data_IF_795901784612
#
_entry.id   IF_795901784612
#
_cell.length_a   1.000
_cell.length_b   1.000
_cell.length_c   1.000
_cell.angle_alpha   90.00
_cell.angle_beta   90.00
_cell.angle_gamma   90.00
#
_symmetry.space_group_name_H-M   'P 1'
#
loop_
_entity.id
_entity.type
_entity.pdbx_description
1 polymer ?
#
# COMPACT_ATOMS: atom_id res chain seq x y z
N UNK A 1 33.34 -35.26 -23.05
CA UNK A 1 32.49 -35.08 -21.44
C UNK A 1 31.52 -33.96 -21.85
N UNK A 2 30.15 -34.51 -22.03
CA UNK A 2 29.14 -33.51 -21.76
C UNK A 2 28.55 -33.13 -20.90
N UNK A 3 28.21 -31.95 -20.62
CA UNK A 3 27.54 -31.42 -19.04
C UNK A 3 26.38 -31.67 -19.56
N UNK A 4 25.58 -32.47 -18.81
CA UNK A 4 24.06 -32.37 -18.46
C UNK A 4 23.77 -31.14 -18.42
N UNK A 5 23.11 -30.26 -18.83
CA UNK A 5 22.52 -28.87 -18.35
C UNK A 5 21.12 -29.42 -17.32
N UNK A 6 21.57 -29.32 -15.80
CA UNK A 6 20.33 -29.45 -15.01
C UNK A 6 19.17 -28.87 -15.56
N UNK A 7 17.71 -29.57 -15.60
CA UNK A 7 16.98 -28.28 -15.70
C UNK A 7 16.65 -27.79 -14.49
N UNK A 8 15.96 -26.37 -14.92
CA UNK A 8 15.87 -25.43 -13.54
C UNK A 8 14.75 -26.12 -12.93
N UNK A 9 15.02 -26.34 -12.17
CA UNK A 9 14.02 -26.87 -10.82
C UNK A 9 12.90 -25.78 -10.86
N UNK A 10 11.52 -26.47 -11.25
CA UNK A 10 10.02 -25.63 -11.04
C UNK A 10 10.08 -24.33 -10.08
N UNK A 11 10.22 -23.35 -10.11
CA UNK A 11 10.12 -22.22 -8.92
C UNK A 11 8.15 -22.69 -8.71
N UNK A 12 8.22 -23.43 -7.12
CA UNK A 12 6.80 -23.32 -6.77
C UNK A 12 5.95 -22.58 -6.96
N UNK A 13 6.08 -21.28 -6.80
CA UNK A 13 5.17 -19.68 -7.04
C UNK A 13 4.74 -19.81 -8.56
N UNK A 14 5.45 -20.25 -9.58
CA UNK A 14 5.01 -20.04 -11.28
C UNK A 14 3.96 -20.94 -11.30
N UNK A 15 3.78 -21.70 -10.80
CA UNK A 15 2.70 -22.73 -10.90
C UNK A 15 1.44 -22.47 -9.93
N UNK A 16 1.60 -21.61 -8.97
CA UNK A 16 0.22 -22.20 -7.60
C UNK A 16 -0.55 -21.17 -8.05
N UNK A 17 0.12 -19.55 -7.94
CA UNK A 17 -1.18 -18.72 -7.83
C UNK A 17 -1.59 -17.90 -9.14
N UNK A 18 -0.23 -18.18 -10.05
CA UNK A 18 -1.93 -18.19 -11.72
C UNK A 18 -2.18 -19.43 -12.32
N UNK A 19 -2.04 -20.63 -12.29
CA UNK A 19 -2.14 -21.28 -12.06
C UNK A 19 -3.79 -21.55 -11.39
N UNK A 20 -3.83 -21.13 -9.72
CA UNK A 20 -4.84 -21.27 -9.00
C UNK A 20 -6.08 -19.74 -9.88
N UNK A 21 -5.36 -18.72 -10.07
CA UNK A 21 -6.08 -17.50 -10.73
C UNK A 21 -7.00 -18.00 -12.03
N UNK A 22 -5.97 -18.82 -13.15
CA UNK A 22 -6.66 -19.43 -14.28
C UNK A 22 -8.12 -20.57 -13.78
N UNK A 23 -7.34 -21.09 -12.53
CA UNK A 23 -8.40 -22.31 -12.14
C UNK A 23 -9.70 -21.39 -11.74
N UNK A 24 -9.67 -20.22 -10.98
CA UNK A 24 -10.58 -19.68 -10.20
C UNK A 24 -11.15 -19.22 -11.57
N UNK A 25 -10.91 -18.15 -12.68
CA UNK A 25 -11.51 -17.95 -13.57
C UNK A 25 -12.23 -18.75 -14.80
N UNK A 26 -11.65 -19.78 -14.80
CA UNK A 26 -12.33 -20.96 -15.53
C UNK A 26 -12.89 -21.36 -14.76
N UNK A 27 -13.43 -21.37 -12.88
CA UNK A 27 -14.62 -22.19 -12.50
C UNK A 27 -15.68 -21.08 -12.10
N UNK A 28 -15.35 -19.92 -12.75
CA UNK A 28 -16.75 -18.60 -12.34
C UNK A 28 -17.21 -19.33 -14.30
N UNK A 29 -16.39 -19.06 -14.98
CA UNK A 29 -16.85 -19.21 -16.22
C UNK A 29 -18.03 -20.30 -16.64
N UNK A 30 -17.53 -21.70 -15.96
CA UNK A 30 -18.07 -22.76 -15.77
C UNK A 30 -19.36 -22.85 -14.77
N UNK A 31 -19.29 -22.12 -14.42
CA UNK A 31 -21.00 -21.79 -13.20
C UNK A 31 -20.58 -22.65 -12.12
N UNK A 32 -19.45 -22.91 -11.81
CA UNK A 32 -19.36 -23.60 -10.40
C UNK A 32 -19.22 -22.50 -8.91
N UNK A 33 -19.97 -22.50 -8.14
CA UNK A 33 -19.75 -21.63 -7.03
C UNK A 33 -17.88 -22.38 -6.10
N UNK A 34 -17.15 -21.11 -6.86
CA UNK A 34 -15.81 -20.87 -6.52
C UNK A 34 -16.10 -20.48 -4.83
N UNK A 35 -15.56 -21.33 -4.15
CA UNK A 35 -15.09 -21.59 -2.65
C UNK A 35 -13.79 -20.48 -2.27
N UNK A 36 -13.75 -19.72 -1.96
CA UNK A 36 -12.62 -19.16 -1.68
C UNK A 36 -11.82 -19.11 -0.76
N UNK A 37 -10.10 -19.54 -0.95
CA UNK A 37 -9.69 -20.32 -0.09
C UNK A 37 -9.69 -19.35 1.85
N UNK A 38 -9.46 -20.47 2.98
CA UNK A 38 -9.64 -19.71 3.70
C UNK A 38 -8.44 -19.39 4.40
N UNK A 39 -8.29 -18.07 4.66
CA UNK A 39 -7.76 -17.11 5.16
C UNK A 39 -7.57 -16.57 6.84
N UNK A 40 -6.72 -16.35 7.57
CA UNK A 40 -7.13 -15.93 8.93
C UNK A 40 -6.38 -14.60 9.37
N UNK A 41 -7.21 -14.09 9.96
CA UNK A 41 -7.10 -12.51 10.39
C UNK A 41 -6.32 -12.71 11.45
N UNK A 42 -5.11 -11.72 11.75
CA UNK A 42 -4.23 -11.57 12.26
C UNK A 42 -4.55 -10.26 13.18
N UNK A 43 -5.19 -9.64 12.75
CA UNK A 43 -5.66 -8.43 13.61
C UNK A 43 -7.32 -7.98 13.09
N UNK A 44 -8.32 -7.52 13.79
CA UNK A 44 -9.44 -7.55 13.94
C UNK A 44 -9.19 -6.13 14.84
N UNK A 45 -9.90 -4.85 14.53
CA UNK A 45 -10.26 -4.10 15.64
C UNK A 45 -11.32 -3.41 14.32
N UNK A 46 -11.60 -1.72 15.69
CA UNK A 46 -13.24 -1.32 15.05
C UNK A 46 -12.86 -0.15 13.95
N UNK A 47 -11.47 -0.38 13.38
CA UNK A 47 -11.41 0.74 11.69
C UNK A 47 -10.31 -0.36 11.13
N UNK A 48 -9.93 -1.48 11.16
CA UNK A 48 -9.45 -2.07 10.17
C UNK A 48 -9.03 -3.98 10.47
N UNK A 49 -8.92 -4.32 9.88
CA UNK A 49 -8.48 -5.75 9.33
C UNK A 49 -7.08 -6.00 8.90
N UNK A 50 -6.42 -7.24 9.57
CA UNK A 50 -5.15 -7.52 8.79
C UNK A 50 -5.01 -8.93 8.67
N UNK A 51 -5.18 -9.49 7.58
CA UNK A 51 -4.71 -10.78 6.95
C UNK A 51 -3.44 -11.01 6.58
N UNK A 52 -3.22 -12.36 6.98
CA UNK A 52 -1.82 -12.99 6.54
C UNK A 52 -2.44 -14.06 5.50
N UNK A 53 -1.86 -13.93 4.17
CA UNK A 53 -2.87 -14.83 3.07
C UNK A 53 -1.57 -13.89 1.94
N UNK A 54 -1.91 -14.79 0.70
CA UNK A 54 -1.77 -14.03 -0.48
C UNK A 54 -2.90 -13.25 -0.47
N UNK A 55 -2.24 -12.22 -1.70
CA UNK A 55 -2.91 -11.16 -2.72
C UNK A 55 -4.27 -11.60 -2.98
N UNK A 56 -3.99 -12.63 -3.97
CA UNK A 56 -5.35 -13.59 -4.52
C UNK A 56 -6.00 -14.12 -3.44
N UNK A 57 -5.32 -14.57 -2.71
CA UNK A 57 -6.21 -15.58 -1.74
C UNK A 57 -7.07 -14.56 -0.62
N UNK A 58 -7.05 -13.35 -0.45
CA UNK A 58 -7.42 -12.14 -0.01
C UNK A 58 -8.12 -12.00 -1.09
N UNK A 59 -7.91 -11.33 -2.03
CA UNK A 59 -8.97 -10.79 -2.79
C UNK A 59 -10.36 -11.85 -3.71
N UNK A 60 -10.15 -12.87 -3.47
CA UNK A 60 -10.57 -13.84 -3.46
C UNK A 60 -12.31 -13.59 -2.79
N UNK A 61 -11.71 -13.44 -1.76
CA UNK A 61 -12.72 -13.26 0.28
C UNK A 61 -13.06 -11.68 -0.11
N UNK A 62 -13.30 -11.00 -0.91
CA UNK A 62 -13.71 -9.82 -1.00
C UNK A 62 -14.76 -9.49 -2.03
N UNK A 63 -15.69 -8.67 -1.74
CA UNK A 63 -16.67 -8.82 -2.67
C UNK A 63 -16.34 -7.79 -4.21
N UNK A 64 -17.42 -7.69 -4.98
CA UNK A 64 -17.09 -6.98 -5.94
C UNK A 64 -17.96 -5.67 -5.69
N UNK A 65 -16.98 -4.90 -6.29
CA UNK A 65 -17.87 -3.30 -5.95
C UNK A 65 -18.04 -2.74 -4.26
N UNK A 66 -16.70 -3.34 -3.56
CA UNK A 66 -16.96 -3.44 -2.33
C UNK A 66 -16.02 -2.07 -2.00
N UNK A 67 -15.11 -1.93 -2.41
CA UNK A 67 -13.68 -1.03 -1.51
C UNK A 67 -13.88 0.02 -2.41
N UNK A 68 -13.53 1.40 -1.06
CA UNK A 68 -13.80 2.97 -2.14
C UNK A 68 -12.15 3.59 -2.61
N UNK A 69 -10.95 3.31 -2.12
CA UNK A 69 -9.86 3.12 -2.44
C UNK A 69 -8.70 1.92 -2.31
N UNK A 70 -8.13 1.90 -3.23
CA UNK A 70 -7.06 0.74 -3.18
C UNK A 70 -5.45 1.53 -3.28
N UNK A 71 -4.20 0.78 -2.46
CA UNK A 71 -3.20 1.41 -2.70
C UNK A 71 -2.16 0.48 -2.98
N UNK A 72 -1.38 -0.11 -3.54
CA UNK A 72 -0.75 -1.33 -3.46
C UNK A 72 0.82 -0.83 -3.86
N UNK A 73 1.96 -1.13 -2.70
CA UNK A 73 2.91 -1.21 -3.44
C UNK A 73 3.48 -2.67 -3.54
N UNK A 74 3.49 -3.28 -4.62
CA UNK A 74 3.86 -5.08 -4.63
C UNK A 74 4.85 -4.96 -4.51
N UNK A 75 6.12 -6.06 -4.32
CA UNK A 75 7.32 -6.72 -4.88
C UNK A 75 7.74 -5.99 -6.08
N UNK A 76 8.68 -5.46 -6.64
CA UNK A 76 9.44 -5.51 -7.60
C UNK A 76 9.76 -6.06 -8.82
N UNK A 77 10.25 -7.19 -7.99
CA UNK A 77 10.97 -8.22 -9.17
C UNK A 77 12.22 -7.42 -9.27
N UNK A 78 12.93 -7.63 -8.35
CA UNK A 78 14.34 -6.77 -8.12
C UNK A 78 15.50 -7.50 -7.67
N UNK A 79 15.10 -8.68 -7.60
CA UNK A 79 15.81 -10.03 -6.86
C UNK A 79 16.00 -9.74 -5.04
N UNK A 80 15.14 -9.03 -4.49
CA UNK A 80 15.29 -8.57 -3.20
C UNK A 80 14.81 -9.72 -2.23
N UNK A 81 15.46 -10.00 -1.24
CA UNK A 81 15.09 -11.12 0.19
C UNK A 81 14.51 -10.21 0.89
N UNK A 82 12.90 -10.99 1.08
CA UNK A 82 12.20 -10.31 2.00
C UNK A 82 11.70 -11.37 3.51
N UNK A 83 13.24 -11.74 3.54
CA UNK A 83 13.21 -12.90 4.28
C UNK A 83 12.16 -13.69 4.59
N UNK A 84 11.34 -14.25 3.58
CA UNK A 84 9.83 -15.05 3.33
C UNK A 84 10.37 -16.56 2.85
N UNK A 85 10.71 -17.22 3.34
CA UNK A 85 11.74 -18.75 2.55
C UNK A 85 10.78 -19.23 1.49
N UNK A 86 9.50 -18.98 1.29
CA UNK A 86 8.72 -19.18 -0.18
C UNK A 86 8.55 -18.11 -0.85
N UNK A 87 8.50 -16.74 -0.71
CA UNK A 87 9.05 -15.46 -1.85
C UNK A 87 10.12 -15.22 -2.39
N UNK A 88 9.80 -15.27 -3.93
CA UNK A 88 11.03 -15.18 -4.66
C UNK A 88 10.74 -13.72 -5.61
N UNK A 89 11.39 -12.76 -5.34
CA UNK A 89 11.65 -11.57 -5.60
C UNK A 89 12.26 -11.26 -7.53
N UNK A 90 12.97 -12.15 -7.77
CA UNK A 90 13.30 -12.60 -8.89
C UNK A 90 12.86 -14.12 -9.96
N UNK A 91 11.65 -13.24 -10.50
CA UNK A 91 10.67 -14.09 -11.33
C UNK A 91 10.82 -13.77 -12.66
N UNK A 92 10.65 -15.02 -13.24
CA UNK A 92 10.78 -14.76 -14.85
C UNK A 92 10.19 -13.33 -15.17
N UNK A 93 10.00 -12.66 -15.84
CA UNK A 93 9.47 -11.52 -16.73
C UNK A 93 8.14 -11.83 -17.05
N UNK A 94 8.14 -12.59 -17.88
CA UNK A 94 6.33 -13.07 -17.69
C UNK A 94 5.38 -13.73 -16.76
N UNK A 95 6.11 -14.90 -16.40
CA UNK A 95 5.42 -15.01 -14.97
C UNK A 95 5.08 -13.43 -13.68
N UNK A 96 6.14 -12.87 -13.65
CA UNK A 96 5.89 -11.47 -12.94
C UNK A 96 4.42 -10.76 -13.73
N UNK A 97 4.51 -10.33 -15.15
CA UNK A 97 4.02 -9.84 -15.54
C UNK A 97 2.50 -10.54 -15.46
N UNK A 98 2.13 -11.57 -15.66
CA UNK A 98 0.92 -12.79 -15.35
C UNK A 98 0.41 -12.69 -14.19
N UNK A 99 1.06 -12.70 -13.48
CA UNK A 99 0.93 -12.62 -11.78
C UNK A 99 0.27 -10.99 -11.54
N UNK A 100 1.05 -9.50 -11.87
CA UNK A 100 0.55 -8.84 -11.65
C UNK A 100 -0.84 -8.49 -12.37
N UNK A 101 -0.88 -9.24 -13.99
CA UNK A 101 -2.50 -8.92 -14.22
C UNK A 101 -3.23 -9.77 -13.44
N UNK A 102 -3.48 -11.05 -12.98
CA UNK A 102 -3.96 -11.00 -12.07
C UNK A 102 -4.96 -10.60 -10.80
N UNK A 103 -3.78 -10.27 -9.80
CA UNK A 103 -3.96 -9.71 -9.30
C UNK A 103 -4.57 -7.78 -9.73
N UNK A 104 -4.12 -7.01 -10.45
CA UNK A 104 -5.03 -6.04 -10.90
C UNK A 104 -6.58 -6.20 -11.32
N UNK A 105 -5.84 -7.64 -12.05
CA UNK A 105 -8.06 -7.71 -12.50
C UNK A 105 -8.90 -8.26 -11.28
N UNK A 106 -8.43 -8.55 -9.96
CA UNK A 106 -9.13 -8.76 -8.85
C UNK A 106 -9.36 -7.31 -8.03
N UNK A 107 -8.52 -6.58 -7.88
CA UNK A 107 -8.06 -5.27 -7.78
C UNK A 107 -9.57 -4.50 -8.09
N UNK A 108 -9.49 -4.56 -10.00
CA UNK A 108 -10.58 -4.03 -10.49
C UNK A 108 -11.68 -4.30 -10.08
N UNK A 109 -12.26 -5.39 -9.79
CA UNK A 109 -13.12 -6.14 -9.58
C UNK A 109 -13.79 -5.89 -8.34
N UNK A 110 -13.14 -5.63 -7.32
CA UNK A 110 -13.34 -5.01 -5.69
C UNK A 110 -13.52 -3.70 -5.79
N UNK A 111 -12.73 -3.09 -6.62
CA UNK A 111 -12.95 -1.76 -6.79
C UNK A 111 -14.44 -1.55 -7.10
N UNK A 112 -14.86 -0.54 -6.09
CA UNK A 112 -16.22 0.38 -6.60
C UNK A 112 -16.39 1.36 -7.50
N UNK A 113 -17.47 1.39 -8.36
CA UNK A 113 -17.68 2.31 -9.62
C UNK A 113 -17.42 3.87 -8.79
N UNK A 114 -16.22 4.43 -9.43
CA UNK A 114 -15.35 5.90 -9.16
C UNK A 114 -14.74 5.67 -7.64
N UNK A 115 -14.60 4.75 -7.52
CA UNK A 115 -13.34 4.26 -6.71
C UNK A 115 -12.00 4.54 -6.69
N UNK A 116 -10.60 4.70 -6.19
CA UNK A 116 -9.46 5.01 -7.13
C UNK A 116 -9.05 3.83 -6.71
N UNK A 117 -7.73 3.37 -7.77
CA UNK A 117 -6.57 2.45 -7.65
C UNK A 117 -5.34 3.42 -7.65
N UNK A 118 -4.69 3.18 -6.84
CA UNK A 118 -3.36 3.76 -6.84
C UNK A 118 -2.40 2.41 -6.91
N UNK A 119 -0.84 2.08 -7.62
CA UNK A 119 -0.19 1.71 -7.96
C UNK A 119 1.34 2.23 -8.25
N UNK A 120 2.08 1.97 -6.73
CA UNK A 120 3.38 2.32 -6.54
C UNK A 120 4.06 1.68 -7.23
N UNK A 121 5.21 2.12 -7.82
CA UNK A 121 5.92 0.99 -8.35
C UNK A 121 7.34 1.65 -9.30
N UNK A 122 8.40 0.76 -9.28
CA UNK A 122 9.49 1.01 -10.45
C UNK A 122 9.10 1.73 -11.74
N UNK A 123 9.46 2.69 -12.48
CA UNK A 123 9.32 2.87 -13.83
C UNK A 123 8.96 2.24 -14.60
N UNK A 124 9.93 1.42 -14.88
CA UNK A 124 9.66 -0.16 -15.90
C UNK A 124 8.15 -0.40 -15.78
N UNK A 125 8.47 -1.09 -14.85
CA UNK A 125 6.61 -2.11 -14.74
C UNK A 125 5.57 -1.11 -14.40
N UNK A 126 5.64 0.33 -13.64
CA UNK A 126 4.55 0.86 -13.83
C UNK A 126 4.02 1.57 -15.39
N UNK A 127 4.52 1.45 -16.16
CA UNK A 127 5.18 1.98 -17.73
C UNK A 127 4.28 0.57 -18.01
N UNK A 128 4.85 -0.47 -18.19
CA UNK A 128 4.37 -1.84 -18.61
C UNK A 128 2.66 -2.27 -18.09
N UNK A 129 2.85 -2.18 -17.25
CA UNK A 129 1.53 -2.57 -15.87
C UNK A 129 0.53 -1.03 -16.47
N UNK A 130 1.19 0.09 -16.60
CA UNK A 130 0.03 1.13 -17.04
C UNK A 130 -0.61 0.66 -18.61
N UNK A 131 0.35 0.57 -18.89
CA UNK A 131 0.10 0.41 -20.91
C UNK A 131 -1.19 -0.51 -20.64
N UNK A 132 -0.91 -1.86 -20.17
CA UNK A 132 -1.88 -3.02 -20.02
C UNK A 132 -3.64 -2.11 -19.08
N UNK A 133 -3.35 -2.01 -18.50
CA UNK A 133 -4.16 -1.22 -17.32
C UNK A 133 -5.59 -0.50 -18.31
N UNK A 134 -4.78 0.33 -19.11
CA UNK A 134 -5.46 1.07 -20.27
C UNK A 134 -6.27 0.46 -21.20
N UNK A 135 -5.67 -1.01 -21.48
CA UNK A 135 -6.83 -1.58 -22.35
C UNK A 135 -8.00 -2.08 -21.51
N UNK A 136 -8.04 -2.12 -19.90
CA UNK A 136 -9.53 -2.28 -19.17
C UNK A 136 -10.90 -1.42 -19.35
N UNK A 137 -11.83 -1.81 -20.02
CA UNK A 137 -12.71 -0.85 -19.98
C UNK A 137 -13.11 -0.05 -19.22
N UNK A 138 -13.31 -0.60 -18.03
CA UNK A 138 -13.37 -0.58 -16.39
C UNK A 138 -12.93 0.56 -16.05
N UNK A 139 -11.42 1.03 -15.73
CA UNK A 139 -10.63 1.37 -15.89
C UNK A 139 -10.45 2.78 -16.27
N UNK A 140 -10.21 3.55 -16.17
CA UNK A 140 -9.89 5.33 -16.36
C UNK A 140 -7.93 6.12 -15.88
N UNK A 141 -7.44 6.33 -16.64
CA UNK A 141 -6.31 6.92 -16.32
C UNK A 141 -6.45 8.30 -16.09
N UNK A 142 -6.01 8.55 -14.92
CA UNK A 142 -5.81 10.29 -14.44
C UNK A 142 -4.48 10.72 -14.52
N UNK A 143 -3.39 9.60 -13.77
CA UNK A 143 -2.48 10.68 -13.53
C UNK A 143 -1.25 9.52 -13.47
N UNK A 144 0.07 9.99 -14.10
CA UNK A 144 1.40 9.29 -13.47
C UNK A 144 1.94 10.38 -12.55
N UNK A 145 2.16 10.43 -11.43
CA UNK A 145 2.86 10.94 -9.96
C UNK A 145 4.30 10.55 -10.12
N UNK A 146 5.20 11.30 -10.39
CA UNK A 146 6.60 10.91 -9.98
C UNK A 146 7.11 11.18 -8.68
N UNK A 147 7.51 10.21 -7.94
CA UNK A 147 7.53 10.54 -6.93
C UNK A 147 9.40 10.45 -6.53
N UNK A 148 9.72 11.76 -6.61
CA UNK A 148 11.20 11.72 -6.23
C UNK A 148 11.95 11.19 -5.35
N UNK A 149 13.56 10.27 -5.87
CA UNK A 149 13.86 9.64 -4.66
C UNK A 149 15.00 10.21 -4.46
N UNK A 150 15.69 9.66 -3.37
CA UNK A 150 16.65 10.27 -3.20
C UNK A 150 18.00 9.91 -4.00
N UNK A 151 18.88 10.82 -4.06
CA UNK A 151 19.84 10.72 -5.19
C UNK A 151 20.57 10.04 -5.06
N UNK A 152 20.52 8.78 -6.23
CA UNK A 152 21.76 7.90 -6.26
C UNK A 152 22.88 8.20 -6.57
N UNK A 153 24.34 7.28 -6.75
CA UNK A 153 25.18 7.58 -7.29
C UNK A 153 25.14 7.61 -8.54
N UNK A 154 26.01 8.52 -9.54
CA UNK A 154 26.01 8.42 -11.15
C UNK A 154 26.11 6.84 -11.13
N UNK A 155 25.48 5.88 -12.49
CA UNK A 155 26.04 4.63 -12.84
C UNK A 155 26.29 4.49 -14.42
N UNK A 156 27.79 3.95 -14.35
CA UNK A 156 29.07 4.08 -15.68
C UNK A 156 27.90 3.87 -16.76
N UNK A 157 27.08 4.50 -17.91
CA UNK A 157 26.57 3.55 -19.28
C UNK A 157 25.16 3.72 -19.24
N UNK A 158 24.76 4.37 -17.89
CA UNK A 158 23.00 4.53 -17.98
C UNK A 158 22.59 5.95 -17.27
N UNK A 159 21.25 6.33 -17.23
CA UNK A 159 20.72 7.23 -16.52
C UNK A 159 20.76 6.56 -15.28
N UNK A 160 21.17 7.26 -14.50
CA UNK A 160 20.22 6.64 -12.92
C UNK A 160 18.98 6.67 -12.73
N UNK A 161 18.35 6.40 -12.24
CA UNK A 161 16.62 6.11 -11.53
C UNK A 161 16.95 7.24 -10.56
N UNK A 162 15.36 8.47 -10.51
CA UNK A 162 15.48 9.36 -9.59
C UNK A 162 13.97 9.67 -9.30
N UNK A 163 12.73 8.91 -9.71
CA UNK A 163 11.80 9.30 -9.05
C UNK A 163 11.12 7.32 -9.36
N UNK A 164 10.12 7.22 -8.66
CA UNK A 164 9.21 5.90 -8.37
C UNK A 164 7.80 6.60 -9.23
N UNK A 165 7.49 5.42 -9.99
CA UNK A 165 6.47 6.18 -10.33
C UNK A 165 4.73 5.51 -9.26
N UNK A 166 3.57 6.09 -9.18
CA UNK A 166 2.58 6.04 -8.50
C UNK A 166 1.48 6.38 -10.36
N UNK A 167 0.90 5.13 -10.13
CA UNK A 167 -0.32 5.27 -11.57
C UNK A 167 -1.62 5.63 -10.51
N UNK A 168 -2.28 6.86 -11.42
CA UNK A 168 -3.53 6.82 -10.17
C UNK A 168 -4.87 6.74 -11.30
N UNK A 169 -5.48 5.42 -11.42
CA UNK A 169 -6.85 5.41 -11.64
C UNK A 169 -8.09 4.96 -11.20
N UNK A 170 -9.05 5.51 -12.05
CA UNK A 170 -10.65 5.57 -11.28
C UNK A 170 -11.49 4.18 -12.04
N UNK A 171 -12.01 3.47 -11.19
CA UNK A 171 -13.14 2.99 -11.98
C UNK A 171 -14.11 3.42 -12.45
N UNK A 172 -14.50 3.47 -13.47
CA UNK A 172 -15.64 4.57 -14.43
C UNK A 172 -16.98 3.53 -13.87
N UNK A 173 -18.05 4.71 -13.89
CA UNK A 173 -19.53 4.33 -13.91
C UNK A 173 -20.07 5.97 -12.78
N UNK A 174 -19.34 6.24 -12.19
CA UNK A 174 -20.02 7.26 -11.04
C UNK A 174 -18.39 8.76 -11.09
N UNK A 175 -19.10 9.46 -10.51
CA UNK A 175 -17.93 10.44 -10.48
C UNK A 175 -17.07 10.09 -9.31
N UNK A 176 -15.56 10.35 -9.56
CA UNK A 176 -14.63 9.60 -8.49
C UNK A 176 -14.71 10.45 -7.24
N UNK A 177 -14.32 10.60 -6.00
CA UNK A 177 -14.20 11.12 -4.98
C UNK A 177 -12.38 12.18 -5.56
N UNK A 178 -12.63 13.73 -5.43
CA UNK A 178 -11.55 14.46 -5.48
C UNK A 178 -11.55 15.49 -4.56
N UNK A 179 -10.45 15.47 -3.53
CA UNK A 179 -10.59 16.48 -2.52
C UNK A 179 -9.03 17.13 -2.56
N UNK A 180 -8.96 18.13 -2.66
CA UNK A 180 -8.23 19.28 -3.09
C UNK A 180 -7.14 19.18 -2.16
N UNK A 181 -5.60 18.06 -1.92
CA UNK A 181 -4.75 18.40 -1.12
C UNK A 181 -3.51 19.54 -1.46
N UNK A 182 -3.00 19.82 -0.34
CA UNK A 182 -2.28 21.39 -0.73
C UNK A 182 -1.17 20.81 0.00
N UNK A 183 0.18 20.89 -0.87
CA UNK A 183 2.05 21.46 -0.10
C UNK A 183 2.32 22.66 0.21
N UNK A 184 3.33 22.84 1.17
CA UNK A 184 4.00 23.99 1.02
C UNK A 184 4.88 24.50 -0.31
N UNK A 185 4.80 25.81 -0.61
CA UNK A 185 5.41 25.98 -1.90
C UNK A 185 7.16 25.81 -1.05
N UNK A 186 8.03 24.81 -2.67
CA UNK A 186 9.07 24.66 -2.19
C UNK A 186 9.61 26.10 -2.13
N UNK A 187 10.91 26.17 -1.10
CA UNK A 187 11.77 27.39 -1.12
C UNK A 187 13.04 27.05 -1.35
N UNK A 188 13.47 28.03 -1.85
CA UNK A 188 15.06 27.67 -2.45
C UNK A 188 15.76 27.82 -1.02
N UNK A 189 16.75 26.94 -0.61
CA UNK A 189 17.63 26.48 0.63
C UNK A 189 18.91 27.64 0.92
N UNK A 190 19.15 28.69 -0.44
CA UNK A 190 20.64 29.17 -0.23
C UNK A 190 19.63 30.63 0.17
N UNK A 191 18.72 30.99 -0.58
CA UNK A 191 18.21 32.33 -0.66
C UNK A 191 16.57 32.52 0.33
N UNK A 192 15.73 31.30 0.58
CA UNK A 192 14.63 31.21 1.05
C UNK A 192 13.54 32.05 0.18
N UNK A 193 13.44 31.72 -1.01
CA UNK A 193 12.78 32.77 -2.22
C UNK A 193 12.17 31.58 -2.24
N UNK A 194 10.89 31.76 -2.86
CA UNK A 194 9.90 30.38 -3.25
C UNK A 194 10.18 29.88 -5.07
N UNK A 195 10.46 28.54 -5.05
CA UNK A 195 11.18 28.43 -5.93
C UNK A 195 10.66 28.17 -6.77
N UNK A 196 8.55 28.35 -7.05
CA UNK A 196 8.21 28.50 -8.04
C UNK A 196 7.83 29.85 -8.32
N UNK A 197 7.81 30.60 -9.89
CA UNK A 197 6.98 31.15 -10.53
C UNK A 197 5.66 30.80 -11.28
N UNK A 198 4.67 30.93 -10.67
CA UNK A 198 3.54 30.65 -11.18
C UNK A 198 2.89 31.70 -11.81
N UNK A 199 3.98 32.89 -12.15
CA UNK A 199 3.48 34.52 -13.08
C UNK A 199 2.16 34.96 -12.61
N UNK A 200 1.23 35.46 -13.60
CA UNK A 200 0.37 36.32 -13.10
C UNK A 200 -1.03 35.63 -12.56
N UNK A 201 -0.62 34.06 -11.64
CA UNK A 201 -1.60 33.72 -10.73
C UNK A 201 -1.38 33.27 -9.63
N UNK A 202 -0.06 33.96 -9.19
CA UNK A 202 0.29 34.43 -8.11
C UNK A 202 -1.19 34.78 -7.02
N UNK A 203 -1.55 35.54 -7.10
CA UNK A 203 -3.12 36.05 -6.49
C UNK A 203 -4.01 35.42 -6.03
N UNK A 204 -4.00 33.96 -6.77
CA UNK A 204 -4.62 32.94 -6.65
C UNK A 204 -4.42 31.86 -5.74
N UNK A 205 -3.32 32.07 -5.48
CA UNK A 205 -2.69 31.02 -4.36
C UNK A 205 -2.50 31.61 -3.60
N UNK A 206 -2.11 32.81 -3.22
CA UNK A 206 -1.88 33.81 -1.84
C UNK A 206 -2.97 33.53 -0.82
N UNK A 207 -4.37 32.72 -1.17
CA UNK A 207 -5.15 32.78 -0.43
C UNK A 207 -4.97 31.58 0.45
N UNK A 208 -4.07 30.72 0.92
CA UNK A 208 -3.73 29.60 1.99
C UNK A 208 -2.32 29.67 2.14
N UNK A 209 -2.02 30.74 2.90
CA UNK A 209 -0.71 30.46 3.46
C UNK A 209 -0.76 30.14 4.91
N UNK A 210 0.64 29.49 5.17
CA UNK A 210 0.88 29.37 6.77
C UNK A 210 1.18 30.55 7.47
N UNK A 211 1.16 30.39 8.65
CA UNK A 211 1.61 31.34 9.74
C UNK A 211 2.69 32.28 9.43
N UNK A 212 3.61 31.85 8.86
CA UNK A 212 4.99 32.68 7.82
C UNK A 212 4.26 32.92 6.61
N UNK A 213 3.44 33.01 5.95
CA UNK A 213 3.16 33.68 4.97
C UNK A 213 3.68 32.95 3.81
N UNK A 214 4.07 31.33 4.29
CA UNK A 214 4.45 30.99 3.05
C UNK A 214 3.31 30.49 2.29
N UNK A 215 2.86 30.51 1.14
CA UNK A 215 2.20 29.98 -0.11
C UNK A 215 1.68 28.38 0.01
N UNK A 216 0.77 28.05 0.36
CA UNK A 216 0.23 26.50 0.10
C UNK A 216 -0.29 25.74 -1.29
N UNK A 217 0.23 25.51 -1.90
CA UNK A 217 0.24 25.06 -3.30
C UNK A 217 -0.68 23.48 -3.47
N UNK A 218 -1.72 23.61 -4.62
CA UNK A 218 -2.29 22.24 -4.95
C UNK A 218 -1.54 21.30 -5.08
N UNK A 219 -1.46 19.79 -4.93
CA UNK A 219 -0.60 19.07 -5.29
C UNK A 219 -0.05 18.93 -6.92
N UNK A 220 0.66 18.81 -7.65
CA UNK A 220 1.12 18.19 -8.66
C UNK A 220 1.14 16.81 -8.94
N UNK A 221 1.67 16.33 -10.52
CA UNK A 221 1.94 14.77 -10.46
C UNK A 221 3.38 14.93 -10.35
N UNK A 222 4.62 15.68 -9.96
CA UNK A 222 5.16 15.65 -9.45
C UNK A 222 5.74 16.10 -7.56
N UNK A 223 5.99 14.91 -7.07
CA UNK A 223 6.24 14.99 -5.79
C UNK A 223 7.76 14.60 -5.33
N UNK A 224 8.35 16.49 -4.82
CA UNK A 224 9.73 16.10 -5.00
C UNK A 224 9.92 15.94 -3.30
N UNK A 225 9.18 16.70 -2.74
CA UNK A 225 9.13 16.32 -0.98
C UNK A 225 9.21 15.22 -0.62
N UNK A 226 9.19 14.22 -1.39
CA UNK A 226 9.14 12.77 -0.77
C UNK A 226 10.46 12.02 -0.23
N UNK A 227 10.63 12.22 0.87
CA UNK A 227 11.78 11.89 1.80
C UNK A 227 11.83 10.59 1.93
N UNK A 228 12.82 9.90 1.40
CA UNK A 228 13.31 8.37 1.23
C UNK A 228 13.40 7.84 2.68
N UNK A 229 12.42 7.03 3.68
CA UNK A 229 12.78 6.87 4.74
C UNK A 229 14.60 6.44 5.03
N UNK A 230 14.66 6.82 5.73
CA UNK A 230 15.85 6.76 6.38
C UNK A 230 16.32 5.29 6.79
N UNK A 231 17.38 4.55 6.02
CA UNK A 231 18.01 3.70 6.28
C UNK A 231 18.15 3.87 8.03
N UNK A 232 17.81 3.58 8.95
CA UNK A 232 18.62 3.87 9.77
C UNK A 232 19.27 2.35 10.71
N UNK A 233 20.16 2.20 10.69
CA UNK A 233 21.70 1.13 10.80
C UNK A 233 20.99 0.34 12.48
N UNK A 234 20.00 1.31 13.27
CA UNK A 234 19.37 0.37 14.21
C UNK A 234 18.15 -0.29 13.96
N UNK A 235 17.49 -0.76 12.89
CA UNK A 235 16.39 -1.49 12.49
C UNK A 235 17.10 -2.59 11.67
N UNK A 236 16.72 -3.65 12.64
CA UNK A 236 17.19 -5.13 12.76
C UNK A 236 16.52 -5.75 11.31
N UNK A 237 15.62 -5.28 11.00
CA UNK A 237 14.84 -5.32 9.43
C UNK A 237 14.95 -4.68 8.78
N UNK A 238 15.58 -4.83 7.60
CA UNK A 238 15.80 -3.83 6.55
C UNK A 238 14.72 -4.00 5.86
N UNK A 239 13.22 -3.47 6.17
CA UNK A 239 12.67 -3.31 5.30
C UNK A 239 12.03 -2.16 5.04
N UNK A 240 12.06 -2.03 3.60
CA UNK A 240 12.03 -0.51 3.07
C UNK A 240 10.77 0.10 2.87
N UNK A 241 10.46 0.36 4.00
CA UNK A 241 9.06 1.02 4.74
C UNK A 241 8.80 1.95 3.44
N UNK A 242 7.47 1.91 2.99
CA UNK A 242 6.98 3.42 1.92
C UNK A 242 6.85 4.73 2.78
N UNK A 243 7.43 5.69 2.41
CA UNK A 243 7.14 7.11 3.41
C UNK A 243 5.46 6.95 4.17
N UNK A 244 5.04 7.55 5.24
CA UNK A 244 3.79 7.60 5.41
C UNK A 244 3.26 8.52 4.81
N UNK A 245 3.86 9.68 3.90
CA UNK A 245 3.18 10.79 3.49
C UNK A 245 3.08 10.41 1.86
N UNK A 246 2.67 9.24 1.48
CA UNK A 246 3.14 8.79 0.40
C UNK A 246 1.52 8.31 0.28
N UNK A 247 1.09 7.35 1.09
CA UNK A 247 -0.10 7.13 1.18
C UNK A 247 -1.09 7.77 1.55
N UNK A 248 -0.41 8.62 2.09
CA UNK A 248 -1.40 9.24 2.91
C UNK A 248 -2.27 10.18 1.86
N UNK A 249 -0.96 11.30 1.44
CA UNK A 249 -1.42 12.00 0.51
C UNK A 249 -2.64 11.49 -0.58
N UNK A 250 -2.69 10.20 -0.80
CA UNK A 250 -3.29 9.59 -2.07
C UNK A 250 -5.04 9.34 -1.33
N UNK A 251 -4.44 8.80 0.24
CA UNK A 251 -5.99 8.49 0.76
C UNK A 251 -6.65 10.01 0.86
N UNK A 252 -5.73 11.16 1.02
CA UNK A 252 -6.42 12.51 1.55
C UNK A 252 -7.13 12.93 0.10
N UNK A 253 -6.46 12.67 -1.29
CA UNK A 253 -7.07 13.10 -2.05
C UNK A 253 -8.26 12.81 -3.02
N UNK A 254 -8.14 11.14 -2.52
CA UNK A 254 -9.23 10.37 -3.40
C UNK A 254 -9.50 9.33 -2.33
N UNK A 255 -10.31 10.02 -1.17
CA UNK A 255 -11.21 9.41 -0.05
C UNK A 255 -11.69 10.14 1.00
N UNK A 256 -12.74 9.61 1.69
CA UNK A 256 -13.25 10.53 2.70
C UNK A 256 -13.57 9.90 4.21
N UNK A 257 -13.28 10.26 5.09
CA UNK A 257 -13.64 9.65 5.78
C UNK A 257 -14.94 8.43 6.21
N UNK A 258 -14.36 7.59 6.84
CA UNK A 258 -15.54 6.37 6.63
C UNK A 258 -15.48 5.35 5.63
N UNK A 259 -14.57 5.48 4.62
CA UNK A 259 -14.14 5.04 3.47
C UNK A 259 -13.48 3.78 3.34
N UNK A 260 -13.54 2.91 2.75
CA UNK A 260 -12.60 1.74 3.43
C UNK A 260 -11.35 1.53 2.46
N UNK A 261 -10.21 1.74 2.79
CA UNK A 261 -9.12 1.21 2.36
C UNK A 261 -8.66 -0.32 2.02
N UNK A 262 -7.59 -0.46 1.01
CA UNK A 262 -7.50 -1.61 0.85
C UNK A 262 -5.60 -1.66 0.61
N UNK A 263 -4.99 -2.27 1.11
CA UNK A 263 -3.89 -2.36 0.55
C UNK A 263 -3.46 -4.12 1.20
N UNK A 264 -3.24 -4.96 -0.07
CA UNK A 264 -2.83 -6.31 -0.21
C UNK A 264 -1.76 -6.90 -0.37
N UNK A 265 -0.80 -5.72 -0.16
CA UNK A 265 0.92 -5.50 0.31
C UNK A 265 1.31 -4.71 1.36
N UNK A 266 0.87 -5.11 2.36
CA UNK A 266 1.11 -3.84 3.56
C UNK A 266 2.34 -3.75 4.28
N UNK A 267 3.16 -5.15 3.64
CA UNK A 267 4.39 -4.38 4.63
C UNK A 267 4.76 -3.83 5.65
N UNK A 268 5.24 -2.90 5.87
CA UNK A 268 5.48 -1.97 7.24
C UNK A 268 3.85 -1.26 7.75
N UNK A 269 3.07 -1.60 6.64
CA UNK A 269 1.97 -0.97 6.93
C UNK A 269 1.26 0.18 7.22
N UNK A 270 2.32 1.49 6.28
CA UNK A 270 2.29 2.66 5.72
C UNK A 270 1.15 3.18 5.40
N UNK A 271 0.38 2.12 4.53
CA UNK A 271 -1.08 2.62 3.85
C UNK A 271 -2.39 2.42 5.01
N UNK A 272 -1.73 1.48 5.80
CA UNK A 272 -3.02 1.44 6.80
C UNK A 272 -3.28 1.97 8.23
N UNK A 273 -1.80 2.43 8.51
CA UNK A 273 -1.28 3.73 9.56
C UNK A 273 -2.51 5.07 8.62
N UNK A 274 -2.07 5.44 7.89
CA UNK A 274 -2.41 6.69 7.08
C UNK A 274 -4.07 6.80 7.12
N UNK A 275 -4.85 5.25 6.77
CA UNK A 275 -6.60 5.15 6.78
C UNK A 275 -6.87 5.56 7.57
N UNK A 276 -5.81 5.07 9.06
CA UNK A 276 -6.27 4.79 10.58
C UNK A 276 -6.36 6.59 10.60
N UNK A 277 -5.51 7.16 10.76
CA UNK A 277 -5.41 8.48 10.95
C UNK A 277 -5.86 9.26 10.63
N UNK A 278 -6.41 9.36 9.56
CA UNK A 278 -7.56 10.10 8.63
C UNK A 278 -8.77 9.70 8.95
N UNK A 279 -9.42 9.00 9.75
CA UNK A 279 -10.69 8.08 9.86
C UNK A 279 -11.36 7.62 8.88
N UNK A 280 -10.43 6.37 8.12
CA UNK A 280 -10.47 5.44 7.27
C UNK A 280 -10.37 3.97 7.84
N UNK A 281 -11.40 3.23 6.89
CA UNK A 281 -11.32 1.64 7.28
C UNK A 281 -10.50 1.33 6.31
N UNK A 282 -9.74 0.34 6.91
CA UNK A 282 -8.61 -0.54 6.23
C UNK A 282 -8.70 -1.91 6.25
N UNK A 283 -8.31 -2.85 5.31
CA UNK A 283 -7.89 -3.81 5.00
C UNK A 283 -6.60 -3.66 4.84
N UNK A 284 -5.75 -4.92 5.10
CA UNK A 284 -4.41 -4.99 5.00
C UNK A 284 -4.88 -6.83 4.75
N UNK A 285 -3.43 -6.72 3.74
CA UNK A 285 -2.89 -8.17 3.21
C UNK A 285 -1.59 -8.54 3.46
N UNK A 286 -1.14 -9.12 3.99
CA UNK A 286 0.92 -9.48 4.00
C UNK A 286 0.69 -11.39 3.87
N UNK A 287 1.63 -11.76 3.10
CA UNK A 287 1.87 -12.80 2.32
C UNK A 287 3.03 -12.99 3.75
N UNK A 288 3.69 -12.64 3.91
CA UNK A 288 4.60 -13.01 5.15
C UNK A 288 4.26 -12.55 6.80
N UNK A 289 5.54 -13.30 7.62
CA UNK A 289 4.95 -12.47 8.77
C UNK A 289 4.22 -11.33 9.42
N UNK A 290 3.47 -10.82 9.57
CA UNK A 290 3.14 -9.53 9.30
C UNK A 290 3.73 -8.73 10.78
N UNK A 291 5.09 -8.95 11.55
CA UNK A 291 5.40 -8.89 12.32
C UNK A 291 5.34 -7.44 12.84
N UNK A 292 5.95 -5.95 11.87
CA UNK A 292 6.40 -5.22 11.01
C UNK A 292 4.75 -4.29 11.37
N UNK A 293 4.51 -5.00 10.38
CA UNK A 293 2.53 -4.04 10.17
C UNK A 293 1.62 -4.10 11.94
N UNK A 294 1.88 -5.65 12.77
CA UNK A 294 0.98 -5.65 13.62
C UNK A 294 2.17 -4.13 15.23
N UNK A 295 3.20 -4.35 14.78
CA UNK A 295 4.54 -3.39 15.42
C UNK A 295 3.68 -2.35 15.40
N UNK A 296 3.73 -1.70 14.64
CA UNK A 296 2.56 -0.30 13.68
C UNK A 296 1.62 0.04 14.18
N UNK A 297 0.49 -1.04 14.09
CA UNK A 297 -0.69 -1.14 14.46
C UNK A 297 -0.58 -1.08 15.69
N UNK A 298 0.04 -1.77 17.13
CA UNK A 298 -0.27 -1.59 18.02
C UNK A 298 -0.13 0.30 18.60
N UNK A 299 1.39 0.70 17.74
CA UNK A 299 1.88 2.13 17.78
C UNK A 299 0.81 3.18 17.49
N UNK A 300 -0.44 2.89 16.31
CA UNK A 300 -1.41 4.24 16.49
C UNK A 300 -2.29 3.89 17.15
N UNK A 301 -2.76 2.56 17.83
CA UNK A 301 -3.82 2.64 17.89
C UNK A 301 -4.13 2.62 19.86
N UNK A 302 -2.45 1.63 20.47
CA UNK A 302 -2.46 1.93 21.50
C UNK A 302 -2.93 0.40 22.56
N UNK A 303 -3.03 0.46 23.55
CA UNK A 303 -3.48 -0.63 24.24
C UNK A 303 -4.87 -1.06 24.41
N UNK A 304 -5.40 -0.38 23.81
CA UNK A 304 -7.11 -0.06 23.74
C UNK A 304 -7.67 -1.32 23.39
N UNK A 305 -8.72 -1.87 24.52
CA UNK A 305 -9.29 -3.09 23.97
C UNK A 305 -10.38 -2.41 22.56
N UNK A 306 -10.09 -3.43 21.62
CA UNK A 306 -10.40 -2.83 20.47
C UNK A 306 -12.11 -3.60 20.38
N UNK A 307 -12.82 -2.56 20.12
CA UNK A 307 -14.26 -2.43 19.27
C UNK A 307 -14.58 -3.19 18.57
N UNK A 308 -15.97 -4.28 17.67
CA UNK A 308 -15.73 -5.10 16.69
C UNK A 308 -15.84 -4.07 15.53
N UNK A 309 -15.52 -5.02 14.71
CA UNK A 309 -14.87 -4.22 13.21
C UNK A 309 -16.66 -3.73 12.44
N UNK A 310 -17.05 -2.53 12.28
CA UNK A 310 -18.41 -1.61 11.76
C UNK A 310 -18.45 -2.64 10.57
N UNK A 311 -20.01 -2.50 10.57
CA UNK A 311 -20.89 -3.52 9.35
C UNK A 311 -20.24 -3.39 7.91
N UNK A 312 -19.79 -1.63 7.54
CA UNK A 312 -19.53 -1.11 6.52
C UNK A 312 -18.41 -2.20 5.73
N UNK A 313 -17.18 -2.02 7.07
CA UNK A 313 -16.12 -3.15 6.86
C UNK A 313 -16.39 -4.42 6.66
N UNK A 314 -17.05 -4.97 7.02
CA UNK A 314 -17.16 -6.26 7.01
C UNK A 314 -17.80 -6.93 5.86
N UNK A 315 -19.38 -5.64 5.66
CA UNK A 315 -19.99 -6.19 4.07
C UNK A 315 -18.78 -5.73 3.09
N UNK A 316 -17.85 -5.72 3.24
CA UNK A 316 -16.84 -5.94 2.30
C UNK A 316 -16.41 -7.37 2.01
N UNK A 317 -17.14 -8.17 2.95
CA UNK A 317 -16.53 -9.48 2.56
C UNK A 317 -17.51 -10.43 2.22
N UNK A 318 -17.34 -11.66 1.57
CA UNK A 318 -18.62 -12.70 1.30
C UNK A 318 -18.98 -13.59 2.52
N UNK A 319 -20.47 -13.58 2.43
CA UNK A 319 -21.28 -14.13 3.31
C UNK A 319 -20.31 -15.50 4.30
N UNK A 320 -20.23 -16.20 3.53
CA UNK A 320 -19.09 -17.37 4.09
C UNK A 320 -17.98 -16.87 5.31
N UNK A 321 -17.33 -15.69 4.64
CA UNK A 321 -16.10 -15.83 4.81
C UNK A 321 -16.15 -14.50 6.48
N UNK A 322 -17.24 -13.62 6.33
CA UNK A 322 -18.02 -12.50 7.31
C UNK A 322 -17.95 -13.17 8.55
N UNK A 323 -18.67 -14.79 8.51
CA UNK A 323 -18.77 -15.34 9.96
C UNK A 323 -17.81 -16.04 10.09
N UNK A 324 -16.60 -15.91 9.66
CA UNK A 324 -15.46 -16.34 9.97
C UNK A 324 -14.45 -15.23 10.79
N UNK A 325 -14.50 -14.04 10.05
CA UNK A 325 -13.97 -12.95 10.54
C UNK A 325 -14.24 -12.41 11.91
N UNK A 326 -15.49 -12.72 12.17
CA UNK A 326 -16.59 -12.33 13.23
C UNK A 326 -16.15 -13.59 14.33
N UNK A 327 -16.08 -14.84 14.13
CA UNK A 327 -15.49 -15.65 14.87
C UNK A 327 -14.46 -15.77 15.88
N UNK A 328 -13.52 -15.13 14.98
CA UNK A 328 -11.96 -14.48 15.46
C UNK A 328 -12.04 -14.02 17.02
N UNK A 329 -12.66 -12.79 16.93
CA UNK A 329 -13.04 -11.79 17.91
C UNK A 329 -13.40 -12.53 19.33
N UNK A 330 -14.11 -13.54 18.95
CA UNK A 330 -14.85 -14.54 20.20
C UNK A 330 -14.01 -15.07 20.71
N UNK A 331 -12.60 -15.74 20.06
CA UNK A 331 -11.89 -16.80 20.57
C UNK A 331 -10.41 -16.34 20.97
N UNK A 332 -10.03 -15.10 21.03
CA UNK A 332 -8.73 -14.50 21.41
C UNK A 332 -8.13 -14.75 22.97
N UNK A 333 -8.94 -15.23 23.81
CA UNK A 333 -8.99 -15.08 25.24
C UNK A 333 -7.98 -15.91 25.61
N UNK A 334 -7.23 -17.02 24.96
CA UNK A 334 -6.37 -18.04 24.97
C UNK A 334 -5.47 -18.73 24.51
N UNK A 335 -4.36 -17.92 23.61
CA UNK A 335 -3.32 -18.01 23.11
C UNK A 335 -2.18 -16.93 24.24
N UNK A 336 -1.53 -17.56 24.88
CA UNK A 336 -0.32 -17.09 25.30
C UNK A 336 1.00 -16.69 24.42
N UNK A 337 0.92 -15.81 24.13
CA UNK A 337 2.58 -15.27 23.46
C UNK A 337 3.89 -15.83 24.27
N UNK A 338 4.11 -16.61 24.11
CA UNK A 338 5.57 -16.98 24.33
C UNK A 338 6.69 -16.27 23.82
N UNK A 339 6.66 -15.35 24.71
CA UNK A 339 8.63 -14.78 24.42
C UNK A 339 8.47 -13.80 25.73
N UNK A 340 8.98 -14.74 26.70
CA UNK A 340 9.76 -14.09 27.71
C UNK A 340 11.47 -14.39 27.17
N UNK A 341 12.18 -13.44 26.41
CA UNK A 341 13.40 -12.69 26.73
C UNK A 341 13.57 -11.71 26.99
N UNK A 342 13.63 -10.77 28.00
CA UNK A 342 14.52 -9.80 28.43
C UNK A 342 14.07 -8.05 27.33
N UNK A 343 13.38 -7.61 28.21
CA UNK A 343 13.29 -6.01 27.23
C UNK A 343 13.20 -5.44 28.85
N UNK A 344 14.66 -5.66 30.01
CA UNK A 344 14.93 -4.78 30.77
C UNK A 344 15.94 -3.52 29.77
N UNK A 345 16.14 -2.40 29.81
CA UNK A 345 16.67 -1.27 28.95
C UNK A 345 16.58 -0.51 28.22
N UNK A 346 15.29 -0.47 27.21
CA UNK A 346 14.55 0.52 26.95
C UNK A 346 13.73 1.58 26.91
N UNK A 347 13.71 2.01 28.31
CA UNK A 347 12.78 2.48 29.11
C UNK A 347 13.35 4.33 29.45
N UNK A 348 14.63 4.17 29.66
CA UNK A 348 15.51 5.46 29.56
C UNK A 348 15.86 6.46 28.62
N UNK A 349 15.16 5.96 26.78
CA UNK A 349 15.19 7.05 26.11
C UNK A 349 14.00 7.43 25.37
N UNK A 350 12.85 7.24 25.57
CA UNK A 350 11.84 8.08 25.16
C UNK A 350 11.40 9.21 25.85
N UNK A 351 11.54 9.50 26.54
CA UNK A 351 11.00 11.42 27.79
C UNK A 351 11.71 12.33 27.17
N UNK A 352 12.82 11.87 26.62
CA UNK A 352 13.51 13.00 25.63
C UNK A 352 12.95 13.28 24.26
N UNK A 353 12.60 12.41 23.61
CA UNK A 353 11.63 12.51 22.71
C UNK A 353 10.65 13.28 22.45
N UNK A 354 9.54 13.10 23.36
CA UNK A 354 7.93 13.80 23.96
C UNK A 354 8.38 15.30 23.76
N UNK A 355 9.60 15.94 24.53
CA UNK A 355 9.11 17.08 24.92
C UNK A 355 9.73 17.70 23.56
N UNK A 356 10.07 17.56 22.49
CA UNK A 356 10.18 18.55 21.55
C UNK A 356 9.06 18.50 20.10
N UNK A 357 8.11 17.54 19.75
CA UNK A 357 7.21 16.98 18.77
C UNK A 357 6.12 18.24 19.09
N UNK A 358 6.36 19.04 20.16
CA UNK A 358 4.87 20.27 19.47
C UNK A 358 5.80 21.40 18.49
N UNK A 359 5.29 21.51 17.73
CA UNK A 359 5.54 22.30 16.77
C UNK A 359 6.16 22.07 15.50
N UNK A 360 5.40 20.97 14.60
CA UNK A 360 5.29 20.95 13.10
C UNK A 360 4.00 20.97 12.17
N UNK A 361 3.92 21.98 12.02
CA UNK A 361 2.41 22.14 11.00
C UNK A 361 3.25 21.19 9.62
N UNK A 362 2.32 20.76 9.50
CA UNK A 362 2.00 20.12 7.70
C UNK A 362 2.75 21.07 6.73
#
# INVERSE_FOLDING_TARGET
>A
MSKRIQDPEENPFDNISASRYISHMKQIGNGNKFQPPKISAEYVGEKGLLFRADCLDLLANIRESSVDLIFVDPPFNLGKDYNVPTFNDDMETEAYRSWCHAWLLELTRILRPGGTLFLYHWPRWAMELGAWMNTLPALEYKAWIALKMKSGFPIKGRIHPAHYGLLYYVKRGVKPTFNVVRTKTPTCRHCGKLVRDYGGYRKKFERFEDEKGIPWIQISDFWEDTRPARQDKSRENQINELPLHIPERAILLASNPGDVVLDCFAGGGSTLHAAQLHNRLWIGGEYGQPVATLKRIKTFIGDKETPSPPNRLLSCFNDNFRDTVIRVDVSSDDRPIKSTEKIEDAAGSMEKFASKSKVIGF
#
